data_IF_586725141058
#
_entry.id   IF_586725141058
#
_cell.length_a   1.000
_cell.length_b   1.000
_cell.length_c   1.000
_cell.angle_alpha   90.00
_cell.angle_beta   90.00
_cell.angle_gamma   90.00
#
_symmetry.space_group_name_H-M   'P 1'
#
loop_
_entity.id
_entity.type
_entity.pdbx_description
1 polymer ?
#
# COMPACT_ATOMS: atom_id res chain seq x y z
N UNK A 1 -12.71 5.87 2.72
CA UNK A 1 -13.06 7.51 3.65
C UNK A 1 -13.89 7.13 4.85
N UNK A 2 -13.84 7.47 6.04
CA UNK A 2 -13.91 7.28 7.15
C UNK A 2 -14.39 8.17 8.60
N UNK A 3 -15.72 8.13 8.54
CA UNK A 3 -16.20 9.47 9.81
C UNK A 3 -16.29 8.53 11.01
N UNK A 4 -15.43 9.58 12.11
CA UNK A 4 -15.55 8.89 13.21
C UNK A 4 -17.16 9.19 14.59
N UNK A 5 -17.42 10.19 13.91
CA UNK A 5 -18.19 10.74 14.60
C UNK A 5 -20.01 9.94 14.47
N UNK A 6 -20.20 9.35 13.21
CA UNK A 6 -21.24 8.86 12.88
C UNK A 6 -20.65 7.23 12.62
N UNK A 7 -19.49 6.36 12.57
CA UNK A 7 -19.03 5.74 12.53
C UNK A 7 -19.32 5.21 11.02
N UNK A 8 -19.64 5.84 10.13
CA UNK A 8 -19.82 5.46 9.08
C UNK A 8 -18.04 5.52 7.92
N UNK A 9 -18.01 4.36 7.55
CA UNK A 9 -16.81 3.95 6.42
C UNK A 9 -17.51 4.13 5.45
N UNK A 10 -16.53 5.04 4.11
CA UNK A 10 -17.48 5.01 2.71
C UNK A 10 -16.37 4.75 1.49
N UNK A 11 -16.45 4.23 0.63
CA UNK A 11 -16.03 4.14 -0.49
C UNK A 11 -16.16 4.33 -1.70
N UNK A 12 -15.71 5.41 -2.53
CA UNK A 12 -16.25 6.11 -3.79
C UNK A 12 -15.11 5.50 -5.31
N UNK A 13 -15.72 5.28 -6.13
CA UNK A 13 -14.99 4.96 -7.59
C UNK A 13 -15.26 5.99 -8.25
N UNK A 14 -14.40 7.03 -8.76
CA UNK A 14 -14.49 7.70 -9.61
C UNK A 14 -14.15 7.23 -10.55
N UNK A 15 -15.11 7.28 -11.96
CA UNK A 15 -15.38 6.82 -13.26
C UNK A 15 -15.52 7.85 -14.42
N UNK A 16 -15.14 8.65 -15.33
CA UNK A 16 -15.56 8.84 -16.39
C UNK A 16 -17.61 8.96 -16.42
N UNK A 17 -17.94 7.92 -16.27
CA UNK A 17 -19.21 7.58 -16.34
C UNK A 17 -19.68 7.41 -15.54
N UNK A 18 -19.50 7.01 -14.48
CA UNK A 18 -20.29 5.55 -13.21
C UNK A 18 -19.35 6.53 -12.57
N UNK A 19 -20.05 6.72 -10.89
CA UNK A 19 -19.43 7.28 -9.93
C UNK A 19 -19.91 6.63 -8.63
N UNK A 20 -19.53 5.58 -8.37
CA UNK A 20 -20.71 4.47 -7.27
C UNK A 20 -19.85 5.18 -5.63
N UNK A 21 -21.11 5.09 -4.81
CA UNK A 21 -20.47 5.76 -3.70
C UNK A 21 -21.38 4.52 -2.79
N UNK A 22 -20.30 3.52 -1.89
CA UNK A 22 -20.74 2.80 -1.13
C UNK A 22 -20.46 3.01 0.67
N UNK A 23 -22.24 2.78 1.14
CA UNK A 23 -21.59 3.42 2.60
C UNK A 23 -21.96 2.31 3.72
N UNK A 24 -21.30 2.15 4.42
CA UNK A 24 -21.37 1.41 6.11
C UNK A 24 -21.01 1.48 7.18
N UNK A 25 -21.99 1.41 7.96
CA UNK A 25 -21.20 1.25 9.40
C UNK A 25 -20.85 0.16 10.27
N UNK A 26 -20.72 -1.23 9.42
CA UNK A 26 -19.62 -2.22 9.80
C UNK A 26 -19.18 -2.51 8.62
N UNK A 27 -17.82 -3.89 8.44
CA UNK A 27 -17.25 -3.96 8.20
C UNK A 27 -15.76 -3.13 7.23
N UNK A 28 -15.42 -3.32 6.11
CA UNK A 28 -14.20 -2.49 5.61
C UNK A 28 -14.79 -2.70 4.10
N UNK A 29 -13.85 -1.20 3.74
CA UNK A 29 -13.13 -1.65 2.03
C UNK A 29 -12.08 -1.72 2.07
N UNK A 30 -10.93 -2.77 1.30
CA UNK A 30 -9.93 -2.12 0.44
C UNK A 30 -9.77 -2.16 -0.67
N UNK A 31 -8.65 -1.48 -0.69
CA UNK A 31 -8.22 -1.37 -1.97
C UNK A 31 -6.48 -1.29 -2.93
N UNK A 32 -6.36 -1.99 -3.73
CA UNK A 32 -4.75 -2.21 -4.57
C UNK A 32 -4.98 -1.72 -5.88
N UNK A 33 -5.47 -0.52 -6.22
CA UNK A 33 -6.04 -0.55 -8.03
C UNK A 33 -6.50 -1.62 -8.48
N UNK A 34 -7.96 -1.93 -7.84
CA UNK A 34 -8.79 -2.77 -8.69
C UNK A 34 -9.92 -2.23 -8.36
N UNK A 35 -10.82 -1.65 -9.60
CA UNK A 35 -11.78 -1.39 -9.56
C UNK A 35 -13.19 -2.79 -9.09
N UNK A 36 -14.00 -1.90 -8.71
CA UNK A 36 -15.09 -3.10 -8.04
C UNK A 36 -16.44 -3.00 -8.26
N UNK A 37 -16.63 -1.88 -9.14
CA UNK A 37 -18.09 -1.82 -9.97
C UNK A 37 -18.29 -2.26 -10.50
N UNK A 38 -19.31 -3.57 -10.59
CA UNK A 38 -19.39 -3.99 -12.78
C UNK A 38 -19.87 -2.74 -13.74
N UNK A 39 -20.19 -1.63 -13.39
CA UNK A 39 -20.36 -1.06 -14.73
C UNK A 39 -19.14 0.00 -15.48
N UNK A 40 -18.21 0.33 -13.77
CA UNK A 40 -16.58 0.91 -13.89
C UNK A 40 -16.37 -0.47 -15.09
N UNK A 41 -16.48 -1.76 -14.37
CA UNK A 41 -15.52 -2.51 -14.89
C UNK A 41 -16.02 -2.68 -16.48
N UNK A 42 -17.08 -2.42 -16.49
CA UNK A 42 -17.78 -2.80 -18.29
C UNK A 42 -17.13 -1.69 -19.22
N UNK A 43 -17.34 -0.35 -18.63
CA UNK A 43 -17.50 0.36 -19.18
C UNK A 43 -16.70 1.47 -19.85
N UNK A 44 -15.60 1.36 -18.58
CA UNK A 44 -15.09 2.37 -18.85
C UNK A 44 -13.09 1.49 -18.37
N UNK A 45 -12.81 0.48 -18.36
CA UNK A 45 -12.02 0.01 -18.05
C UNK A 45 -11.34 -1.23 -19.19
N UNK A 46 -10.21 -1.45 -19.67
CA UNK A 46 -10.14 -2.84 -20.23
C UNK A 46 -9.09 -3.85 -19.28
N UNK A 47 -9.48 -3.49 -17.59
CA UNK A 47 -8.89 -4.13 -16.53
C UNK A 47 -9.69 -5.62 -16.37
N UNK A 48 -8.87 -6.88 -16.48
CA UNK A 48 -9.32 -7.79 -16.53
C UNK A 48 -9.33 -8.36 -14.71
N UNK A 49 -11.03 -8.14 -14.20
CA UNK A 49 -10.69 -8.62 -13.24
C UNK A 49 -10.49 -10.21 -12.38
N UNK A 50 -10.62 -10.53 -13.54
CA UNK A 50 -10.81 -12.28 -13.27
C UNK A 50 -9.03 -12.92 -13.36
N UNK A 51 -8.25 -11.77 -13.63
CA UNK A 51 -6.94 -12.69 -13.98
C UNK A 51 -5.88 -12.71 -12.73
N UNK A 52 -6.25 -13.29 -11.75
CA UNK A 52 -5.57 -13.35 -10.60
C UNK A 52 -4.22 -13.22 -10.44
N UNK A 53 -3.26 -13.36 -11.51
CA UNK A 53 -2.11 -13.28 -11.65
C UNK A 53 -1.67 -11.82 -11.35
N UNK A 54 -2.31 -10.84 -12.03
CA UNK A 54 -1.63 -9.60 -12.07
C UNK A 54 -2.03 -8.65 -10.35
N UNK A 55 -0.72 -7.82 -10.59
CA UNK A 55 -0.40 -7.00 -8.94
C UNK A 55 -1.37 -6.58 -8.37
N UNK A 56 -2.98 -5.99 -9.06
CA UNK A 56 -4.13 -5.66 -8.36
C UNK A 56 -4.99 -6.72 -7.79
N UNK A 57 -5.11 -7.90 -8.56
CA UNK A 57 -5.67 -8.78 -7.97
C UNK A 57 -5.42 -9.69 -6.87
N UNK A 58 -3.95 -9.89 -7.07
CA UNK A 58 -3.37 -10.32 -6.13
C UNK A 58 -2.99 -9.82 -4.68
N UNK A 59 -2.65 -8.44 -4.80
CA UNK A 59 -2.89 -7.92 -3.86
C UNK A 59 -4.99 -7.76 -2.83
N UNK A 60 -5.63 -7.50 -3.82
CA UNK A 60 -6.75 -7.30 -4.00
C UNK A 60 -7.21 -9.10 -2.86
N UNK A 61 -6.96 -10.20 -3.87
CA UNK A 61 -7.24 -11.20 -2.41
C UNK A 61 -6.64 -11.71 -1.21
N UNK A 62 -5.36 -10.81 -1.47
CA UNK A 62 -4.37 -11.20 -0.16
C UNK A 62 -4.86 -10.36 1.06
N UNK A 63 -5.70 -8.86 0.07
CA UNK A 63 -6.26 -7.63 1.30
C UNK A 63 -7.83 -8.46 1.74
N UNK A 64 -8.43 -9.40 1.03
CA UNK A 64 -10.10 -9.86 1.36
C UNK A 64 -9.57 -10.96 2.91
N UNK A 65 -8.09 -11.80 2.25
CA UNK A 65 -7.88 -12.85 2.82
C UNK A 65 -7.25 -12.42 4.46
N UNK A 66 -6.91 -11.12 4.75
CA UNK A 66 -6.63 -10.29 5.72
C UNK A 66 -7.98 -10.09 6.88
N UNK A 67 -8.82 -9.49 5.94
CA UNK A 67 -9.88 -8.85 6.41
C UNK A 67 -10.84 -9.94 6.70
N UNK A 68 -10.67 -11.19 6.15
CA UNK A 68 -11.44 -12.04 6.82
C UNK A 68 -10.97 -12.47 7.90
N UNK A 69 -10.15 -13.28 8.41
CA UNK A 69 -9.26 -13.30 9.57
C UNK A 69 -9.10 -12.64 10.99
N UNK A 70 -9.00 -11.04 10.37
CA UNK A 70 -9.20 -10.18 11.27
C UNK A 70 -10.08 -9.31 12.06
N UNK A 71 -11.60 -9.98 11.30
CA UNK A 71 -12.79 -8.59 11.21
C UNK A 71 -12.92 -8.27 12.89
N UNK A 72 -12.94 -7.29 13.23
CA UNK A 72 -13.38 -6.93 14.35
C UNK A 72 -12.33 -6.82 15.41
N UNK A 73 -10.90 -6.99 14.90
CA UNK A 73 -9.36 -6.95 16.21
C UNK A 73 -8.38 -6.00 15.09
N UNK A 74 -8.62 -5.57 14.04
CA UNK A 74 -7.12 -4.40 13.40
C UNK A 74 -7.53 -3.26 13.92
N UNK A 75 -6.48 -3.17 14.47
CA UNK A 75 -5.41 -2.31 15.21
C UNK A 75 -4.57 -1.19 14.47
N UNK A 76 -3.62 -0.33 15.24
CA UNK A 76 -2.66 0.41 14.65
C UNK A 76 -1.58 -0.92 14.16
N UNK A 77 -1.31 -1.54 15.18
CA UNK A 77 -0.02 -2.56 14.98
C UNK A 77 -0.40 -3.62 13.88
N UNK A 78 -1.69 -3.86 13.63
CA UNK A 78 -1.91 -4.26 12.37
C UNK A 78 -2.16 -3.84 11.02
N UNK A 79 -2.64 -2.96 10.98
CA UNK A 79 -2.31 -2.32 9.99
C UNK A 79 -1.29 -1.66 9.53
N UNK A 80 0.15 -1.74 10.48
CA UNK A 80 1.42 -0.79 10.03
C UNK A 80 1.86 -2.80 9.67
N UNK A 81 1.49 -3.50 9.91
CA UNK A 81 2.26 -5.08 9.31
C UNK A 81 1.38 -5.31 8.65
N UNK A 82 0.28 -4.89 7.78
CA UNK A 82 -0.60 -5.14 6.77
C UNK A 82 0.24 -4.43 5.64
N UNK A 83 0.41 -3.57 5.80
CA UNK A 83 0.80 -2.47 4.82
C UNK A 83 2.58 -3.24 4.43
N UNK A 84 3.22 -3.45 5.66
CA UNK A 84 3.91 -4.16 5.46
C UNK A 84 4.33 -5.38 5.17
N UNK A 85 2.99 -6.32 4.60
CA UNK A 85 3.16 -7.73 4.15
C UNK A 85 3.53 -8.06 2.69
N UNK A 86 4.04 -9.26 2.85
CA UNK A 86 4.92 -9.50 1.83
C UNK A 86 4.40 -11.34 1.05
N UNK A 87 3.51 -11.43 1.65
CA UNK A 87 2.44 -12.93 1.34
C UNK A 87 1.93 -12.65 -0.25
N UNK A 88 2.06 -13.36 -1.38
CA UNK A 88 2.11 -13.23 -2.40
C UNK A 88 0.73 -14.42 -2.65
N UNK A 89 -0.42 -14.20 -2.96
CA UNK A 89 -1.28 -14.47 -2.79
C UNK A 89 -1.92 -15.92 -3.78
N UNK A 90 -0.51 -15.41 -4.80
CA UNK A 90 -0.67 -16.92 -6.09
C UNK A 90 0.37 -17.50 -5.80
N UNK A 91 1.61 -17.23 -5.35
CA UNK A 91 2.81 -18.16 -5.16
C UNK A 91 1.88 -19.04 -3.98
N UNK A 92 1.63 -18.26 -3.27
CA UNK A 92 1.52 -18.84 -1.69
C UNK A 92 2.92 -18.56 -0.33
N UNK A 93 3.41 -18.06 -1.35
CA UNK A 93 4.60 -17.89 -0.15
C UNK A 93 4.78 -16.12 0.14
N UNK A 94 5.83 -16.39 0.88
CA UNK A 94 6.31 -14.66 1.73
C UNK A 94 7.39 -14.13 1.01
N UNK A 95 7.80 -13.28 0.17
CA UNK A 95 8.98 -12.56 -0.24
C UNK A 95 8.49 -11.37 -0.97
N UNK A 96 9.07 -10.24 -0.98
CA UNK A 96 9.25 -8.91 -1.77
C UNK A 96 8.80 -9.01 -3.15
N UNK A 97 7.86 -8.93 -3.86
CA UNK A 97 7.96 -8.66 -5.11
C UNK A 97 6.38 -7.27 -5.78
N UNK A 98 6.11 -7.73 -6.89
CA UNK A 98 5.00 -6.77 -7.12
C UNK A 98 3.78 -6.51 -6.82
N UNK A 99 3.17 -8.14 -6.39
CA UNK A 99 1.53 -8.74 -5.94
C UNK A 99 1.39 -8.65 -4.59
N UNK A 100 2.62 -8.55 -3.64
CA UNK A 100 2.37 -8.05 -2.26
C UNK A 100 2.10 -6.60 -2.14
N UNK A 101 1.15 -6.23 -0.73
CA UNK A 101 0.76 -5.13 -0.35
C UNK A 101 1.61 -4.19 -0.13
N UNK A 102 2.94 -4.68 0.83
CA UNK A 102 3.99 -4.02 0.29
C UNK A 102 4.43 -4.05 -0.48
N UNK A 103 4.68 -3.36 -2.00
CA UNK A 103 5.41 -3.46 -3.34
C UNK A 103 6.02 -3.43 -3.50
N UNK A 104 6.62 -4.43 -3.70
CA UNK A 104 8.19 -4.09 -4.85
C UNK A 104 8.73 -4.44 -6.07
N UNK A 105 8.15 -3.56 -7.07
CA UNK A 105 8.52 -3.59 -8.20
C UNK A 105 10.10 -3.89 -8.69
N UNK A 106 10.98 -2.91 -7.91
CA UNK A 106 11.77 -2.93 -8.05
C UNK A 106 13.16 -4.41 -7.56
N UNK A 107 12.46 -5.45 -7.47
CA UNK A 107 13.14 -6.87 -7.19
C UNK A 107 12.35 -7.96 -7.90
N UNK A 108 10.82 -7.52 -8.56
CA UNK A 108 10.51 -8.16 -9.13
C UNK A 108 11.22 -8.85 -10.99
N UNK A 109 11.17 -9.82 -11.11
CA UNK A 109 12.13 -10.15 -12.31
C UNK A 109 10.65 -9.70 -13.44
N UNK A 110 9.36 -10.12 -13.11
CA UNK A 110 8.24 -10.03 -14.00
C UNK A 110 7.10 -8.48 -14.20
N UNK A 111 7.71 -7.92 -13.14
CA UNK A 111 7.22 -6.21 -13.83
C UNK A 111 5.07 -6.51 -13.65
N UNK A 112 5.10 -5.33 -13.76
CA UNK A 112 3.37 -4.85 -14.05
C UNK A 112 2.86 -4.72 -15.15
N UNK A 113 2.81 -5.74 -15.98
CA UNK A 113 2.57 -5.28 -17.39
C UNK A 113 0.70 -4.55 -17.62
N UNK A 114 0.13 -5.04 -16.68
CA UNK A 114 -1.46 -3.99 -16.88
C UNK A 114 -0.93 -2.80 -16.66
N UNK A 115 0.21 -2.32 -16.39
CA UNK A 115 0.67 -0.73 -15.71
C UNK A 115 1.85 -0.07 -16.97
N UNK A 116 1.91 -1.38 -17.74
CA UNK A 116 3.43 -1.20 -18.50
C UNK A 116 4.76 -1.36 -18.18
N UNK A 117 4.89 -1.83 -16.89
CA UNK A 117 5.89 -1.75 -15.85
C UNK A 117 7.09 -3.02 -16.51
N UNK A 118 7.96 -2.90 -16.98
CA UNK A 118 9.04 -4.25 -17.25
C UNK A 118 9.20 -4.93 -16.14
N UNK A 119 10.10 -5.67 -15.92
CA UNK A 119 11.07 -6.66 -14.95
C UNK A 119 11.91 -5.37 -14.46
N UNK A 120 11.97 -5.59 -12.53
CA UNK A 120 12.98 -4.68 -11.86
C UNK A 120 12.04 -3.18 -11.95
N UNK A 121 10.68 -2.57 -12.67
CA UNK A 121 10.89 -1.33 -12.71
C UNK A 121 11.07 -0.69 -11.47
N UNK A 122 11.94 0.51 -10.84
CA UNK A 122 11.95 1.17 -9.85
C UNK A 122 10.89 1.77 -9.08
N UNK A 123 9.22 1.29 -9.04
CA UNK A 123 8.54 1.28 -8.58
C UNK A 123 7.83 0.49 -7.02
N UNK A 124 7.34 0.91 -6.57
CA UNK A 124 7.11 0.06 -5.39
C UNK A 124 6.38 0.94 -4.46
N UNK A 125 5.80 0.64 -2.78
CA UNK A 125 5.38 1.10 -2.03
C UNK A 125 6.21 2.30 -1.44
N UNK A 126 6.44 3.38 -1.24
CA UNK A 126 7.15 4.45 -0.85
C UNK A 126 7.15 5.08 0.39
N UNK A 127 5.67 4.70 1.29
CA UNK A 127 5.46 5.17 2.55
C UNK A 127 4.15 4.40 3.17
N UNK A 128 4.14 4.26 4.48
CA UNK A 128 2.83 3.41 5.17
C UNK A 128 2.43 4.52 5.92
N UNK A 129 0.86 4.34 6.14
CA UNK A 129 0.27 5.62 6.98
C UNK A 129 -0.94 4.44 7.71
N UNK A 130 -0.93 4.71 9.35
CA UNK A 130 -2.40 4.22 9.79
C UNK A 130 -3.20 5.67 11.06
N UNK A 131 -3.86 5.26 10.94
CA UNK A 131 -4.24 6.02 12.05
C UNK A 131 -5.88 5.08 12.24
N UNK A 132 -6.31 5.53 14.09
CA UNK A 132 -7.54 5.11 14.54
C UNK A 132 -8.36 6.42 14.69
N UNK A 133 -9.81 6.03 14.96
CA UNK A 133 -10.84 6.93 15.50
C UNK A 133 -10.41 8.29 16.79
N UNK A 134 -9.21 7.43 17.67
CA UNK A 134 -9.00 8.67 18.93
C UNK A 134 -7.70 9.11 18.33
N UNK A 135 -6.54 8.68 17.19
CA UNK A 135 -5.33 9.57 16.83
C UNK A 135 -6.31 10.32 15.76
N UNK A 136 -7.28 10.20 15.03
CA UNK A 136 -7.63 11.32 13.75
C UNK A 136 -8.85 12.23 14.69
N UNK A 137 -9.28 11.94 15.72
CA UNK A 137 -10.02 13.09 16.36
C UNK A 137 -8.42 14.15 17.28
N UNK A 138 -7.43 13.61 17.56
CA UNK A 138 -6.45 14.61 17.35
C UNK A 138 -5.29 14.66 16.97
N UNK A 139 -5.94 14.82 15.65
CA UNK A 139 -4.88 14.69 14.61
C UNK A 139 -3.39 14.32 14.04
N UNK A 140 -3.36 12.92 14.55
CA UNK A 140 -2.42 11.91 14.84
C UNK A 140 -2.54 10.40 13.61
N UNK A 141 -1.85 10.49 13.47
CA UNK A 141 -1.12 9.19 12.24
C UNK A 141 0.34 8.82 12.53
N UNK A 142 0.34 7.63 12.56
CA UNK A 142 1.26 6.11 12.31
C UNK A 142 1.84 6.77 10.89
N UNK A 143 2.99 7.02 10.41
CA UNK A 143 3.40 7.13 9.36
C UNK A 143 5.48 6.43 9.19
N UNK A 144 5.37 5.80 7.88
CA UNK A 144 6.61 5.56 7.62
C UNK A 144 7.01 5.56 6.39
N UNK A 145 8.21 6.59 6.43
CA UNK A 145 8.86 6.86 4.96
C UNK A 145 9.60 5.86 4.51
N UNK A 146 9.55 5.54 3.28
CA UNK A 146 9.91 4.53 3.00
C UNK A 146 9.33 3.15 2.55
N UNK A 147 9.88 1.62 1.93
CA UNK A 147 9.11 1.01 2.07
C UNK A 147 8.42 0.24 3.45
N UNK A 148 6.67 -0.22 3.57
CA UNK A 148 6.32 0.06 4.67
C UNK A 148 7.05 -1.34 5.89
N UNK A 149 7.59 -2.36 4.67
CA UNK A 149 8.25 -3.46 5.58
C UNK A 149 9.85 -3.03 6.16
N UNK A 150 10.19 -2.00 5.95
CA UNK A 150 11.17 -1.35 5.89
C UNK A 150 12.82 -1.27 5.46
N UNK A 151 12.21 -2.19 3.92
CA UNK A 151 13.19 -2.05 3.11
C UNK A 151 14.25 -1.25 2.89
N UNK A 152 15.10 -0.36 2.24
CA UNK A 152 15.81 0.55 2.03
C UNK A 152 16.30 0.10 0.49
N UNK A 153 15.63 1.43 -0.38
CA UNK A 153 16.01 1.44 -1.72
C UNK A 153 17.22 2.34 -2.06
N UNK A 154 18.07 1.59 -2.75
CA UNK A 154 19.49 2.43 -2.90
C UNK A 154 19.62 2.28 -3.95
N UNK A 155 19.44 3.82 -4.91
CA UNK A 155 19.55 4.23 -6.62
C UNK A 155 20.79 3.47 -6.98
N UNK A 156 21.68 3.73 -6.63
CA UNK A 156 23.25 3.29 -6.85
C UNK A 156 23.67 1.73 -7.15
N UNK A 157 23.08 1.29 -6.12
CA UNK A 157 22.99 -0.12 -6.08
C UNK A 157 22.17 -0.92 -7.41
N UNK A 158 20.63 -0.04 -7.44
CA UNK A 158 19.84 -0.73 -7.98
C UNK A 158 20.25 -0.02 -9.78
N UNK A 159 20.85 0.50 -10.12
CA UNK A 159 21.52 0.78 -11.23
C UNK A 159 22.87 0.17 -12.01
N UNK A 160 23.19 -0.41 -11.05
CA UNK A 160 24.43 -1.20 -11.06
C UNK A 160 23.75 -2.70 -11.50
N UNK A 161 22.86 -2.87 -11.00
CA UNK A 161 21.97 -4.44 -11.63
C UNK A 161 20.84 -4.74 -12.62
N UNK A 162 20.85 -3.16 -12.60
CA UNK A 162 19.46 -2.64 -14.05
C UNK A 162 20.30 -1.66 -14.44
N UNK A 163 21.07 -1.71 -15.13
CA UNK A 163 21.59 -0.85 -16.26
C UNK A 163 20.42 -0.09 -17.06
N UNK A 164 19.68 -0.85 -17.31
CA UNK A 164 18.22 -0.59 -18.58
C UNK A 164 18.01 0.57 -17.57
N UNK A 165 17.59 0.54 -16.76
CA UNK A 165 17.16 2.28 -15.99
C UNK A 165 18.21 3.57 -15.62
N UNK A 166 19.29 3.21 -16.47
CA UNK A 166 20.29 3.89 -16.17
C UNK A 166 20.23 5.12 -16.69
N UNK A 167 19.01 5.60 -17.73
CA UNK A 167 18.35 6.99 -18.03
C UNK A 167 18.12 7.58 -16.84
N UNK A 168 17.59 6.99 -15.71
CA UNK A 168 17.11 8.14 -14.86
C UNK A 168 17.52 9.04 -13.56
N UNK A 169 18.85 8.08 -13.76
CA UNK A 169 20.16 8.55 -13.22
C UNK A 169 20.06 10.04 -12.76
N UNK A 170 19.52 10.60 -13.08
CA UNK A 170 19.34 12.12 -12.69
C UNK A 170 17.87 12.31 -12.15
N UNK A 171 17.46 11.87 -11.80
CA UNK A 171 16.11 11.97 -10.87
C UNK A 171 16.16 10.57 -9.85
N UNK A 172 16.27 9.59 -10.08
CA UNK A 172 16.48 8.50 -9.29
C UNK A 172 16.95 8.92 -8.11
N UNK A 173 16.30 8.60 -6.80
CA UNK A 173 17.02 8.87 -5.46
C UNK A 173 17.09 7.81 -4.66
N UNK A 174 18.18 7.52 -3.42
CA UNK A 174 17.68 6.80 -2.54
C UNK A 174 16.77 6.77 -1.87
N UNK A 175 15.81 5.95 -1.28
CA UNK A 175 14.89 6.05 -0.56
C UNK A 175 15.31 5.12 0.55
N UNK A 176 15.71 5.96 2.21
CA UNK A 176 16.07 5.33 3.35
C UNK A 176 14.65 5.07 4.08
N UNK A 177 14.68 3.75 4.25
CA UNK A 177 12.85 3.45 5.09
C UNK A 177 13.26 4.06 6.79
N UNK A 178 12.59 5.13 6.89
CA UNK A 178 12.40 5.64 8.52
C UNK A 178 12.21 3.82 9.31
N UNK A 179 11.64 4.40 11.00
CA UNK A 179 10.92 3.76 11.40
C UNK A 179 9.03 3.86 11.34
N UNK A 180 8.75 3.35 11.68
CA UNK A 180 7.36 4.00 12.06
C UNK A 180 6.83 4.90 13.38
N UNK A 181 6.49 5.76 12.87
CA UNK A 181 6.63 7.02 13.75
C UNK A 181 5.14 7.70 14.12
N UNK A 182 4.32 8.22 15.03
CA UNK A 182 3.78 9.02 15.33
C UNK A 182 4.03 10.49 14.93
N UNK A 183 3.00 10.97 13.95
CA UNK A 183 3.11 12.58 13.35
C UNK A 183 2.11 12.83 14.52
N UNK A 184 2.20 14.45 14.50
CA UNK A 184 0.60 15.10 14.69
C UNK A 184 0.81 16.17 14.50
N UNK A 185 -0.70 16.79 14.23
CA UNK A 185 -0.81 17.78 13.41
C UNK A 185 0.49 19.55 14.39
N UNK A 186 0.49 19.24 15.59
CA UNK A 186 1.45 20.12 16.03
C UNK A 186 2.89 19.70 15.90
N UNK A 187 2.49 18.90 15.09
CA UNK A 187 4.12 18.70 15.17
C UNK A 187 4.95 19.77 14.32
N UNK A 188 6.54 19.92 14.55
CA UNK A 188 7.37 21.25 13.64
C UNK A 188 8.38 20.06 13.33
N UNK A 189 9.42 20.38 12.62
CA UNK A 189 10.60 20.30 12.03
C UNK A 189 11.69 20.53 13.27
N UNK A 190 12.36 19.80 13.66
CA UNK A 190 13.41 19.31 15.08
C UNK A 190 12.34 19.22 16.39
N UNK A 191 10.83 18.97 16.14
CA UNK A 191 10.55 18.73 17.38
C UNK A 191 9.49 17.41 17.87
N UNK A 192 10.25 16.62 17.11
CA UNK A 192 10.23 14.92 17.34
C UNK A 192 11.08 14.09 17.87
N UNK A 193 11.08 14.02 19.22
CA UNK A 193 11.48 12.93 20.06
C UNK A 193 11.24 11.70 18.35
N UNK A 194 13.19 10.88 18.15
CA UNK A 194 12.87 9.56 17.98
C UNK A 194 12.47 8.80 18.94
N UNK A 195 10.86 7.51 18.74
CA UNK A 195 10.46 7.14 19.23
C UNK A 195 11.11 6.20 19.36
N UNK A 196 11.28 5.49 20.99
CA UNK A 196 12.20 4.06 20.58
C UNK A 196 11.73 2.96 20.02
N UNK A 197 12.72 2.25 19.40
CA UNK A 197 12.67 1.60 18.13
C UNK A 197 11.74 0.34 18.80
N UNK A 198 10.46 0.51 18.31
CA UNK A 198 9.36 -0.98 18.89
C UNK A 198 9.98 -2.27 18.53
N UNK A 199 11.08 -3.03 19.48
CA UNK A 199 11.27 -4.45 19.61
C UNK A 199 10.25 -4.98 19.06
N UNK A 200 10.00 -5.80 17.03
CA UNK A 200 9.41 -6.63 16.81
C UNK A 200 9.91 -8.03 17.67
N UNK A 201 9.34 -8.63 18.79
CA UNK A 201 9.28 -10.02 19.33
C UNK A 201 8.92 -10.86 18.29
#
# INVERSE_FOLDING_TARGET
IGDRKTNEIAYLELGLKHTPLWRSKDGYFVSSNFAQDPAVLKEETDFDSKDRTTSPNARHVRWEELMKQNKGRIDIEMAEQFLSDHFDSVDKASHANERTLCGHTDVSPRGIAVWGRGPYDPEGAVQGKATDSAMTERMELVARAGHPCGEDFRAADFLAKHPEYAWQTPLLRDMKAGPWTTFKSSDREGTQSAGAPRRIN
#
